data_IF_551747669985
#
_entry.id   IF_551747669985
#
_cell.length_a   1.000
_cell.length_b   1.000
_cell.length_c   1.000
_cell.angle_alpha   90.00
_cell.angle_beta   90.00
_cell.angle_gamma   90.00
#
_symmetry.space_group_name_H-M   'P 1'
#
loop_
_entity.id
_entity.type
_entity.pdbx_description
1 polymer ?
#
# COMPACT_ATOMS: atom_id res chain seq x y z
N UNK A 1 0.32 0.12 -10.62
CA UNK A 1 -0.42 0.17 -11.32
C UNK A 1 -1.87 -0.52 -11.39
N UNK A 2 -2.96 0.85 -11.44
CA UNK A 2 -4.29 0.23 -10.91
C UNK A 2 -5.10 0.47 -12.60
N UNK A 3 -5.90 -0.48 -12.55
CA UNK A 3 -6.54 -0.91 -13.68
C UNK A 3 -7.47 0.11 -14.12
N UNK A 4 -7.58 1.42 -13.62
CA UNK A 4 -8.22 2.48 -13.93
C UNK A 4 -8.19 3.76 -13.20
N UNK A 5 -7.54 5.04 -14.29
CA UNK A 5 -7.13 6.43 -13.62
C UNK A 5 -8.30 7.01 -12.48
N UNK A 6 -9.43 6.50 -12.64
CA UNK A 6 -10.62 6.93 -11.83
C UNK A 6 -9.96 6.51 -10.37
N UNK A 7 -9.53 5.69 -9.98
CA UNK A 7 -9.26 5.02 -8.88
C UNK A 7 -8.24 5.25 -8.24
N UNK A 8 -7.43 6.24 -8.59
CA UNK A 8 -5.91 7.34 -7.89
C UNK A 8 -7.04 7.84 -7.49
N UNK A 9 -7.05 7.46 -5.61
CA UNK A 9 -7.25 8.01 -4.20
C UNK A 9 -6.03 8.77 -3.59
N UNK A 10 -5.66 9.77 -3.36
CA UNK A 10 -4.85 10.45 -2.60
C UNK A 10 -5.47 10.22 -0.94
N UNK A 11 -5.41 8.88 -0.62
CA UNK A 11 -5.32 8.37 0.61
C UNK A 11 -4.65 9.01 1.72
N UNK A 12 -4.73 9.53 2.72
CA UNK A 12 -4.26 9.15 4.30
C UNK A 12 -3.21 8.47 4.50
N UNK A 13 -3.20 6.64 4.03
CA UNK A 13 -2.43 5.77 4.30
C UNK A 13 -1.83 5.75 3.35
N UNK A 14 -1.20 6.06 2.20
CA UNK A 14 -0.16 6.46 1.33
C UNK A 14 0.34 7.50 1.96
N UNK A 15 -0.03 8.45 2.49
CA UNK A 15 0.58 10.09 3.00
C UNK A 15 1.74 9.03 3.84
N UNK A 16 0.99 8.21 5.15
CA UNK A 16 1.59 7.22 6.15
C UNK A 16 3.04 6.50 5.62
N UNK A 17 2.89 6.10 4.18
CA UNK A 17 3.22 5.04 3.98
C UNK A 17 4.67 5.60 3.32
N UNK A 18 4.47 7.06 2.67
CA UNK A 18 5.18 7.57 1.39
C UNK A 18 6.36 8.38 2.69
N UNK A 19 6.20 8.67 3.68
CA UNK A 19 6.94 9.01 4.80
C UNK A 19 7.71 8.10 5.87
N UNK A 20 6.87 6.99 5.52
CA UNK A 20 7.81 5.60 6.59
C UNK A 20 8.93 5.36 5.42
N UNK A 21 8.81 5.14 4.41
CA UNK A 21 9.92 5.07 3.20
C UNK A 21 10.66 5.97 3.14
N UNK A 22 10.11 7.54 3.35
CA UNK A 22 11.22 8.73 2.99
C UNK A 22 12.04 8.36 4.78
N UNK A 23 11.65 7.86 5.23
CA UNK A 23 12.43 8.35 6.55
C UNK A 23 13.40 6.68 6.58
N UNK A 24 13.02 5.64 5.95
CA UNK A 24 13.75 4.50 6.33
C UNK A 24 15.19 4.49 5.16
N UNK A 25 14.91 5.52 4.24
CA UNK A 25 15.76 5.71 2.87
C UNK A 25 16.28 6.53 3.77
N UNK A 26 16.32 7.59 4.03
CA UNK A 26 17.12 8.24 5.59
C UNK A 26 17.95 7.37 6.35
N UNK A 27 17.46 6.96 7.31
CA UNK A 27 18.11 6.06 7.44
C UNK A 27 19.56 5.04 7.05
N UNK A 28 18.93 4.60 5.86
CA UNK A 28 20.16 3.63 4.79
C UNK A 28 21.26 4.56 4.32
N UNK A 29 19.99 6.17 3.77
CA UNK A 29 21.42 6.66 3.22
C UNK A 29 22.41 7.47 4.23
N UNK A 30 22.39 7.70 5.31
CA UNK A 30 23.34 8.23 6.16
C UNK A 30 24.08 7.45 7.19
N UNK A 31 23.52 5.94 7.04
CA UNK A 31 24.28 4.70 7.43
C UNK A 31 25.66 4.46 6.22
N UNK A 32 25.07 4.81 4.67
CA UNK A 32 25.86 4.80 3.66
C UNK A 32 26.88 5.96 3.69
N UNK A 33 26.52 6.84 3.94
CA UNK A 33 27.38 8.48 4.03
C UNK A 33 28.51 7.72 4.92
N UNK A 34 28.25 7.60 6.05
CA UNK A 34 28.62 7.09 7.59
C UNK A 34 30.00 6.53 7.35
N UNK A 35 29.43 4.88 6.23
CA UNK A 35 30.23 4.02 6.07
C UNK A 35 31.49 4.44 5.23
N UNK A 36 30.99 5.37 4.21
CA UNK A 36 31.71 5.83 2.68
C UNK A 36 32.73 6.86 3.43
N UNK A 37 32.29 7.72 4.66
CA UNK A 37 33.54 8.67 4.89
C UNK A 37 33.99 8.64 5.90
N UNK A 38 33.81 7.60 6.59
CA UNK A 38 34.55 6.88 7.76
C UNK A 38 34.55 8.06 8.93
N UNK A 39 32.93 8.99 9.10
CA UNK A 39 32.75 9.33 9.96
C UNK A 39 31.28 8.67 10.89
N UNK A 40 31.30 9.38 11.79
CA UNK A 40 30.18 8.61 12.72
C UNK A 40 29.43 9.25 13.81
N UNK A 41 28.47 10.20 13.23
CA UNK A 41 27.77 11.11 13.41
C UNK A 41 25.97 10.67 14.27
N UNK A 42 26.74 9.42 15.29
CA UNK A 42 25.59 8.99 15.71
C UNK A 42 24.33 9.42 15.91
N UNK A 43 24.48 11.04 16.21
CA UNK A 43 23.05 11.88 16.71
C UNK A 43 21.91 11.84 16.32
N UNK A 44 21.93 11.72 14.52
CA UNK A 44 20.67 11.74 13.78
C UNK A 44 19.90 10.23 13.82
N UNK A 45 20.61 8.91 14.57
CA UNK A 45 19.53 7.89 14.46
C UNK A 45 17.98 7.89 15.25
N UNK A 46 18.57 7.94 16.58
CA UNK A 46 17.60 8.14 17.74
C UNK A 46 16.05 8.85 17.29
N UNK A 47 16.83 10.30 16.45
CA UNK A 47 15.70 11.03 15.98
C UNK A 47 14.81 10.46 14.80
N UNK A 48 15.76 10.17 13.98
CA UNK A 48 14.81 9.28 13.00
C UNK A 48 14.38 7.80 13.51
N UNK A 49 14.90 7.22 14.36
CA UNK A 49 14.23 5.89 14.73
C UNK A 49 12.99 6.54 15.30
N UNK A 50 12.76 7.28 16.25
CA UNK A 50 11.27 7.77 17.43
C UNK A 50 10.28 8.06 15.94
N UNK A 51 11.11 9.21 15.40
CA UNK A 51 10.07 9.40 13.89
C UNK A 51 9.56 8.35 13.07
N UNK A 52 9.90 7.62 13.15
CA UNK A 52 9.89 6.27 12.32
C UNK A 52 8.79 5.42 13.06
N UNK A 53 8.86 5.01 14.40
CA UNK A 53 7.98 4.45 15.38
C UNK A 53 6.74 5.42 15.53
N UNK A 54 6.95 6.69 15.21
CA UNK A 54 5.72 7.39 15.33
C UNK A 54 4.61 7.46 14.49
N UNK A 55 5.51 7.10 12.90
CA UNK A 55 4.39 7.29 11.84
C UNK A 55 4.02 5.89 11.64
N UNK A 56 4.72 4.76 11.57
CA UNK A 56 4.32 3.19 12.14
C UNK A 56 3.26 3.12 13.00
N UNK A 57 3.34 3.49 14.21
CA UNK A 57 2.30 3.55 15.08
C UNK A 57 0.86 4.34 15.11
N UNK A 58 1.13 5.63 14.17
CA UNK A 58 0.00 6.32 13.62
C UNK A 58 -0.39 5.43 12.05
N UNK A 59 0.01 5.11 11.91
CA UNK A 59 -0.42 3.82 10.03
C UNK A 59 -0.94 2.57 10.99
N UNK A 60 -0.47 2.23 11.82
CA UNK A 60 -1.41 1.06 12.36
C UNK A 60 -2.41 1.17 13.26
N UNK A 61 -2.62 2.33 13.38
CA UNK A 61 -3.82 2.87 14.37
C UNK A 61 -4.60 3.38 13.48
N UNK A 62 -4.77 3.51 11.93
CA UNK A 62 -5.07 4.05 10.72
C UNK A 62 -6.20 5.35 11.40
N UNK A 63 -5.02 6.18 12.16
CA UNK A 63 -5.41 7.44 12.26
C UNK A 63 -6.05 8.79 11.54
N UNK A 64 -7.48 8.77 11.60
CA UNK A 64 -7.77 10.22 10.76
C UNK A 64 -8.39 9.14 9.26
N UNK A 65 -8.36 7.68 9.72
CA UNK A 65 -9.32 7.00 7.93
C UNK A 65 -10.39 6.74 8.37
N UNK A 66 -11.28 7.48 7.64
CA UNK A 66 -12.67 7.48 7.61
C UNK A 66 -13.31 6.32 6.70
N UNK A 67 -14.53 5.80 7.28
CA UNK A 67 -15.16 4.26 6.77
C UNK A 67 -15.01 4.50 5.05
N UNK A 68 -15.52 5.41 4.36
CA UNK A 68 -14.87 5.86 3.06
C UNK A 68 -13.61 6.11 2.27
N UNK A 69 -12.91 6.48 2.87
CA UNK A 69 -11.34 6.54 2.80
C UNK A 69 -11.06 5.09 2.87
N UNK A 70 -11.06 4.08 3.78
CA UNK A 70 -11.01 3.07 3.79
C UNK A 70 -11.66 2.08 2.71
N UNK A 71 -12.83 2.23 2.30
CA UNK A 71 -13.70 0.93 1.23
C UNK A 71 -12.91 1.74 -0.19
N UNK A 72 -12.63 3.41 -0.21
CA UNK A 72 -11.92 3.47 -1.79
C UNK A 72 -10.24 2.86 -1.31
N UNK A 73 -9.40 2.97 -0.40
CA UNK A 73 -8.02 1.90 -0.50
C UNK A 73 -8.63 0.48 -1.11
N UNK A 74 -9.55 0.10 -0.11
CA UNK A 74 -9.79 -1.01 -0.62
C UNK A 74 -10.41 -1.71 -1.97
N UNK A 75 -10.65 -0.72 -2.45
CA UNK A 75 -11.39 -1.01 -3.75
C UNK A 75 -10.09 -1.02 -4.98
N UNK A 76 -9.06 -0.20 -4.30
CA UNK A 76 -7.53 0.27 -5.13
C UNK A 76 -6.91 -1.03 -4.75
N UNK A 77 -6.84 -1.68 -3.83
CA UNK A 77 -6.08 -2.57 -3.39
C UNK A 77 -6.24 -3.96 -4.28
N UNK A 78 -7.60 -4.01 -4.27
CA UNK A 78 -8.16 -5.19 -4.56
C UNK A 78 -7.95 -5.35 -6.22
N UNK A 79 -8.06 -3.76 -6.97
CA UNK A 79 -7.82 -3.78 -8.63
C UNK A 79 -6.60 -4.42 -8.75
N UNK A 80 -5.56 -4.12 -8.00
CA UNK A 80 -3.82 -4.41 -8.31
C UNK A 80 -3.84 -5.61 -8.35
N UNK A 81 -4.15 -6.56 -7.12
CA UNK A 81 -4.36 -7.63 -7.56
C UNK A 81 -5.60 -8.80 -9.03
N UNK A 82 -6.13 -8.04 -9.61
CA UNK A 82 -7.05 -8.23 -10.69
C UNK A 82 -6.14 -7.84 -12.16
N UNK A 83 -5.25 -7.20 -11.57
CA UNK A 83 -4.28 -6.22 -12.64
C UNK A 83 -3.47 -7.69 -12.75
N UNK A 84 -2.91 -8.16 -12.08
CA UNK A 84 -1.50 -9.06 -11.63
C UNK A 84 -1.77 -10.42 -12.07
N UNK A 85 -3.16 -10.50 -11.48
CA UNK A 85 -4.08 -12.21 -11.92
C UNK A 85 -4.08 -12.15 -13.38
N UNK A 86 -4.58 -11.14 -13.56
CA UNK A 86 -5.05 -10.77 -15.39
C UNK A 86 -3.66 -11.74 -16.30
N UNK A 87 -2.75 -10.61 -15.94
CA UNK A 87 -1.37 -10.74 -16.42
C UNK A 87 -0.44 -12.20 -16.28
N UNK A 88 -1.20 -12.97 -15.11
CA UNK A 88 -0.10 -13.91 -15.16
C UNK A 88 -1.10 -14.87 -15.86
N UNK A 89 -2.26 -15.14 -16.06
CA UNK A 89 -3.26 -16.04 -16.69
C UNK A 89 -2.73 -16.21 -18.40
N UNK A 90 -2.40 -14.95 -18.83
CA UNK A 90 -1.37 -15.02 -20.76
C UNK A 90 -0.27 -15.97 -19.87
N UNK A 91 0.78 -15.94 -18.79
CA UNK A 91 1.86 -15.95 -19.13
C UNK A 91 2.12 -17.81 -18.45
N UNK A 92 1.49 -17.78 -17.59
CA UNK A 92 1.59 -19.22 -17.48
C UNK A 92 0.71 -20.44 -17.69
N UNK A 93 1.56 -21.73 -17.68
CA UNK A 93 1.14 -23.12 -18.15
C UNK A 93 0.72 -23.72 -17.08
N UNK A 94 0.75 -23.30 -15.84
CA UNK A 94 0.44 -24.40 -15.03
C UNK A 94 -1.25 -24.23 -14.49
N UNK A 95 -1.76 -25.18 -14.48
CA UNK A 95 -3.10 -25.30 -14.16
C UNK A 95 -3.57 -24.84 -12.93
N UNK A 96 -2.71 -25.17 -11.89
CA UNK A 96 -3.36 -25.19 -10.78
C UNK A 96 -3.09 -23.24 -10.46
N UNK A 97 -2.08 -22.59 -11.31
CA UNK A 97 -1.51 -20.97 -11.09
C UNK A 97 -3.01 -20.45 -11.57
N UNK A 98 -3.41 -20.94 -13.04
CA UNK A 98 -4.64 -20.49 -13.83
C UNK A 98 -6.02 -20.41 -12.64
N UNK A 99 -5.85 -21.58 -12.41
CA UNK A 99 -7.30 -21.56 -11.34
C UNK A 99 -7.29 -21.20 -9.77
N UNK A 100 -6.28 -20.75 -9.68
CA UNK A 100 -5.98 -19.75 -8.26
C UNK A 100 -6.12 -18.04 -9.04
N UNK A 101 -5.79 -17.98 -10.04
CA UNK A 101 -5.77 -16.47 -10.50
C UNK A 101 -6.80 -16.08 -11.01
N UNK A 102 -7.76 -16.99 -11.58
CA UNK A 102 -9.34 -16.88 -12.08
C UNK A 102 -9.93 -16.85 -10.92
N UNK A 103 -9.68 -17.47 -10.17
CA UNK A 103 -10.69 -17.41 -8.72
C UNK A 103 -10.53 -16.06 -7.33
N UNK A 104 -8.90 -15.89 -7.89
CA UNK A 104 -8.62 -14.58 -7.26
C UNK A 104 -9.61 -13.32 -7.73
N UNK A 105 -9.73 -13.48 -9.70
CA UNK A 105 -10.06 -12.65 -10.09
C UNK A 105 -11.86 -12.26 -9.84
N UNK A 106 -12.54 -13.48 -9.51
CA UNK A 106 -13.82 -13.80 -9.44
C UNK A 106 -14.00 -13.01 -7.97
N UNK A 107 -13.57 -13.58 -7.01
CA UNK A 107 -13.90 -13.21 -5.78
C UNK A 107 -13.67 -11.42 -5.70
N UNK A 108 -12.53 -10.88 -5.86
CA UNK A 108 -12.12 -9.81 -5.54
C UNK A 108 -12.52 -8.50 -6.30
N UNK A 109 -13.68 -8.84 -8.00
CA UNK A 109 -14.13 -8.25 -8.66
C UNK A 109 -15.60 -8.45 -7.94
N UNK A 110 -16.44 -9.34 -7.22
CA UNK A 110 -17.38 -9.74 -6.55
C UNK A 110 -17.42 -8.90 -4.97
N UNK A 111 -16.05 -8.56 -4.92
CA UNK A 111 -16.04 -7.76 -3.25
C UNK A 111 -15.86 -6.29 -3.98
N UNK A 112 -14.80 -5.96 -4.74
CA UNK A 112 -15.24 -4.37 -5.25
C UNK A 112 -16.37 -4.05 -5.37
N UNK A 113 -17.25 -4.54 -6.00
CA UNK A 113 -18.53 -4.46 -5.96
C UNK A 113 -19.23 -4.05 -5.18
N UNK A 114 -19.03 -5.23 -4.27
CA UNK A 114 -20.42 -4.68 -2.80
C UNK A 114 -19.23 -3.34 -2.23
N UNK A 115 -18.04 -3.10 -2.37
CA UNK A 115 -17.65 -1.90 -1.74
C UNK A 115 -18.06 -0.75 -2.29
N UNK A 116 -18.08 -1.08 -3.58
CA UNK A 116 -18.93 0.30 -4.51
C UNK A 116 -20.49 0.39 -4.30
N UNK A 117 -21.06 -0.40 -3.83
CA UNK A 117 -22.84 -0.47 -3.47
C UNK A 117 -22.47 0.23 -2.09
N UNK A 118 -21.81 -0.11 -0.83
CA UNK A 118 -21.48 0.45 0.19
C UNK A 118 -21.30 1.85 0.14
N UNK A 119 -20.14 2.61 -0.80
CA UNK A 119 -19.81 3.56 -0.72
C UNK A 119 -21.08 4.35 -1.71
N UNK A 120 -22.21 4.13 -2.21
CA UNK A 120 -23.29 4.98 -3.18
C UNK A 120 -24.40 4.69 -2.10
N UNK A 121 -24.72 3.83 -1.22
CA UNK A 121 -25.69 3.51 -0.16
C UNK A 121 -25.68 4.23 0.71
N UNK A 122 -24.21 4.31 1.30
CA UNK A 122 -24.10 4.90 2.66
C UNK A 122 -23.29 5.91 2.18
N UNK A 123 -24.40 7.17 2.07
CA UNK A 123 -23.35 8.43 2.20
C UNK A 123 -23.18 9.13 3.66
N UNK A 124 -21.97 9.02 3.80
CA UNK A 124 -21.39 9.37 4.86
C UNK A 124 -21.02 10.69 4.65
#
# INVERSE_FOLDING_TARGET
MINSVTNITNSLGKLYISIIMALSMAIVQVGMDNYMMKQVTWAYYPVLFILLLGFVTAYKRQLGINEREYLKEMIEHHSMALLTSEEILHKTSNDYVKKLASEIIDKQTSEINYMNDLLTRYVF
#
